data_IF_996278964332
#
_entry.id   IF_996278964332
#
_cell.length_a   1.000
_cell.length_b   1.000
_cell.length_c   1.000
_cell.angle_alpha   90.00
_cell.angle_beta   90.00
_cell.angle_gamma   90.00
#
_symmetry.space_group_name_H-M   'P 1'
#
loop_
_entity.id
_entity.type
_entity.pdbx_description
1 polymer ?
#
# COMPACT_ATOMS: atom_id res chain seq x y z
N UNK A 1 2.69 -2.71 -21.62
CA UNK A 1 1.97 -3.72 -21.18
C UNK A 1 1.49 -3.11 -19.93
N UNK A 2 0.04 -3.08 -19.39
CA UNK A 2 -0.48 -2.60 -18.48
C UNK A 2 -0.25 -3.61 -17.18
N UNK A 3 0.07 -2.92 -15.98
CA UNK A 3 0.69 -3.04 -14.54
C UNK A 3 -1.11 -3.22 -13.54
N UNK A 4 -1.40 -1.94 -13.62
CA UNK A 4 -2.95 -1.60 -13.74
C UNK A 4 -3.42 -1.10 -14.30
N UNK A 5 -4.94 -1.73 -14.23
CA UNK A 5 -5.85 -0.82 -15.10
C UNK A 5 -7.45 -1.20 -14.12
N UNK A 6 -8.05 -0.06 -14.48
CA UNK A 6 -9.31 0.62 -13.72
C UNK A 6 -10.68 0.99 -14.45
N UNK A 7 -11.53 -0.29 -14.81
CA UNK A 7 -12.96 0.32 -15.62
C UNK A 7 -13.80 0.32 -15.09
N UNK A 8 -14.28 2.05 -15.22
CA UNK A 8 -15.69 2.24 -14.66
C UNK A 8 -16.02 1.94 -13.35
N UNK A 9 -14.76 2.38 -12.44
CA UNK A 9 -14.91 2.38 -11.05
C UNK A 9 -15.63 3.21 -10.06
N UNK A 10 -16.94 2.71 -9.44
CA UNK A 10 -17.34 3.77 -8.99
C UNK A 10 -17.48 3.22 -7.16
N UNK A 11 -17.24 4.59 -6.55
CA UNK A 11 -17.07 4.22 -5.27
C UNK A 11 -17.95 5.10 -4.32
N UNK A 12 -19.41 4.36 -3.73
CA UNK A 12 -20.44 5.61 -3.17
C UNK A 12 -20.69 5.00 -1.36
N UNK A 13 -19.90 5.89 -0.08
CA UNK A 13 -20.18 5.76 0.76
C UNK A 13 -21.32 5.98 1.63
N UNK A 14 -21.76 5.43 2.67
CA UNK A 14 -23.50 5.59 2.92
C UNK A 14 -24.53 5.05 1.73
N UNK A 15 -26.05 5.47 2.28
CA UNK A 15 -26.82 5.05 1.30
C UNK A 15 -28.11 5.71 1.48
N UNK A 16 -28.77 6.17 0.94
CA UNK A 16 -30.21 7.24 0.78
C UNK A 16 -29.75 8.71 0.56
N UNK A 17 -29.85 9.28 1.57
CA UNK A 17 -29.89 10.77 1.56
C UNK A 17 -28.30 11.44 1.37
N UNK A 18 -27.80 10.52 2.43
CA UNK A 18 -26.77 10.82 3.25
C UNK A 18 -25.09 9.85 2.11
N UNK A 19 -25.59 9.25 0.88
CA UNK A 19 -24.62 9.01 0.06
C UNK A 19 -23.82 10.12 0.20
N UNK A 20 -22.37 9.31 -0.13
CA UNK A 20 -21.17 10.47 -0.71
C UNK A 20 -20.69 9.60 -2.07
N UNK A 21 -20.60 10.47 -2.77
CA UNK A 21 -20.18 9.48 -4.30
C UNK A 21 -18.96 9.85 -4.48
N UNK A 22 -18.03 8.85 -3.85
CA UNK A 22 -16.31 9.71 -3.72
C UNK A 22 -15.48 9.31 -4.83
N UNK A 23 -16.06 8.29 -6.19
CA UNK A 23 -15.39 8.27 -7.05
C UNK A 23 -16.49 8.34 -7.88
N UNK A 24 -16.76 8.63 -9.16
CA UNK A 24 -17.68 8.66 -10.29
C UNK A 24 -17.08 8.24 -11.69
N UNK A 25 -17.25 6.92 -12.43
CA UNK A 25 -16.94 6.88 -13.40
C UNK A 25 -15.12 6.37 -13.69
N UNK A 26 -14.51 6.15 -12.75
CA UNK A 26 -13.08 6.30 -12.73
C UNK A 26 -12.57 5.28 -13.87
N UNK A 27 -11.64 5.48 -15.16
CA UNK A 27 -11.12 4.63 -16.03
C UNK A 27 -9.87 5.16 -15.92
N UNK A 28 -8.69 4.25 -15.84
CA UNK A 28 -7.19 4.64 -15.99
C UNK A 28 -6.37 3.08 -16.51
N UNK A 29 -5.30 3.49 -16.90
CA UNK A 29 -4.41 2.73 -17.52
C UNK A 29 -3.23 2.87 -17.08
N UNK A 30 -2.19 1.71 -16.17
CA UNK A 30 -0.93 2.56 -15.47
C UNK A 30 0.35 1.51 -16.32
N UNK A 31 0.56 1.95 -16.98
CA UNK A 31 1.60 0.83 -17.88
C UNK A 31 3.41 0.48 -16.58
N UNK A 32 3.57 -0.66 -16.76
CA UNK A 32 4.32 -1.64 -16.27
C UNK A 32 5.93 -0.47 -16.57
N UNK A 33 6.41 0.18 -15.20
CA UNK A 33 7.47 0.78 -14.59
C UNK A 33 7.11 2.59 -14.85
N UNK A 34 5.96 2.75 -15.29
CA UNK A 34 5.76 4.06 -14.93
C UNK A 34 5.65 4.41 -13.56
N UNK A 35 5.77 5.74 -13.66
CA UNK A 35 5.21 6.67 -12.04
C UNK A 35 3.88 7.72 -12.79
N UNK A 36 2.89 7.02 -12.19
CA UNK A 36 1.70 7.57 -12.12
C UNK A 36 1.48 8.65 -10.86
N UNK A 37 0.81 9.72 -11.57
CA UNK A 37 0.29 10.55 -10.62
C UNK A 37 -0.33 10.90 -10.27
N UNK A 38 -1.53 11.03 -9.35
CA UNK A 38 -2.91 11.45 -8.70
C UNK A 38 -2.65 12.84 -7.73
N UNK A 39 -3.18 14.10 -8.43
CA UNK A 39 -3.40 15.14 -8.35
C UNK A 39 -4.70 15.37 -8.30
N UNK A 40 -5.14 16.88 -7.21
CA UNK A 40 -6.46 16.86 -7.17
C UNK A 40 -6.43 17.72 -5.69
N UNK A 41 -7.90 18.83 -5.54
CA UNK A 41 -8.15 19.06 -4.08
C UNK A 41 -8.00 18.43 -2.78
N UNK A 42 -8.08 18.99 -1.60
CA UNK A 42 -8.78 17.74 -0.44
C UNK A 42 -9.98 17.98 -0.78
N UNK A 43 -10.31 16.31 -0.38
CA UNK A 43 -11.93 15.40 -0.77
C UNK A 43 -12.28 15.21 -1.93
N UNK A 44 -11.66 15.30 -2.84
CA UNK A 44 -11.60 14.80 -4.32
C UNK A 44 -11.35 13.58 -4.62
N UNK A 45 -11.52 12.64 -3.51
CA UNK A 45 -10.94 11.14 -4.09
C UNK A 45 -10.01 10.18 -4.34
N UNK A 46 -9.02 11.22 -3.85
CA UNK A 46 -7.54 10.59 -4.46
C UNK A 46 -7.47 9.32 -3.36
N UNK A 47 -7.38 9.13 -2.14
CA UNK A 47 -6.80 8.40 -1.29
C UNK A 47 -7.64 7.49 -1.38
N UNK A 48 -9.23 7.56 -2.15
CA UNK A 48 -10.12 6.22 -1.55
C UNK A 48 -9.84 5.64 -3.21
N UNK A 49 -9.06 6.18 -4.40
CA UNK A 49 -9.09 5.48 -5.40
C UNK A 49 -7.95 4.58 -5.38
N UNK A 50 -6.77 5.16 -4.93
CA UNK A 50 -5.80 4.15 -4.04
C UNK A 50 -6.15 3.29 -3.16
N UNK A 51 -6.76 3.29 -2.39
CA UNK A 51 -7.53 2.33 -1.82
C UNK A 51 -8.24 1.19 -2.51
N UNK A 52 -9.23 2.00 -3.48
CA UNK A 52 -9.86 0.59 -4.30
C UNK A 52 -8.79 0.23 -5.22
N UNK A 53 -7.59 0.32 -5.74
CA UNK A 53 -6.65 0.17 -6.74
C UNK A 53 -6.02 -1.22 -5.59
N UNK A 54 -5.81 -1.07 -4.67
CA UNK A 54 -5.30 -2.45 -3.94
C UNK A 54 -6.52 -2.83 -2.94
N UNK A 55 -7.74 -2.86 -3.24
CA UNK A 55 -8.80 -3.49 -2.53
C UNK A 55 -8.75 -3.30 -1.10
N UNK A 56 -7.88 -2.38 -0.36
CA UNK A 56 -8.86 -1.80 1.33
C UNK A 56 -9.70 -1.41 0.97
N UNK A 57 -10.20 -0.94 0.15
CA UNK A 57 -11.69 -0.67 0.04
C UNK A 57 -12.47 -0.95 -1.31
N UNK A 58 -13.21 -1.73 -1.23
CA UNK A 58 -13.88 -2.51 -1.67
C UNK A 58 -15.06 -1.50 -2.98
N UNK A 59 -14.50 -1.41 -4.39
CA UNK A 59 -15.77 -0.46 -4.72
C UNK A 59 -17.05 -1.15 -5.07
N UNK A 60 -17.77 -0.13 -5.24
CA UNK A 60 -19.23 -0.29 -5.10
C UNK A 60 -19.98 -1.03 -6.48
N UNK A 61 -18.98 -0.94 -7.77
CA UNK A 61 -19.04 -1.07 -8.79
C UNK A 61 -17.45 -1.08 -9.84
N UNK A 62 -17.74 -1.46 -10.79
CA UNK A 62 -16.30 -2.07 -11.62
C UNK A 62 -15.20 -2.66 -11.48
N UNK A 63 -14.53 -2.51 -11.76
CA UNK A 63 -13.00 -3.14 -11.96
C UNK A 63 -11.93 -2.65 -12.29
N UNK A 64 -11.18 -4.06 -10.88
CA UNK A 64 -9.72 -3.48 -11.03
C UNK A 64 -8.82 -4.45 -11.27
N UNK A 65 -7.67 -4.19 -12.22
CA UNK A 65 -7.17 -5.48 -12.53
C UNK A 65 -5.40 -5.17 -12.14
N UNK A 66 -4.69 -5.83 -11.55
CA UNK A 66 -3.21 -5.78 -11.74
C UNK A 66 -2.57 -6.93 -11.57
N UNK A 67 -1.28 -6.59 -12.94
CA UNK A 67 -0.79 -7.59 -13.35
C UNK A 67 -1.38 -8.63 -13.54
N UNK A 68 -2.42 -8.28 -14.45
CA UNK A 68 -3.11 -8.96 -15.42
C UNK A 68 -4.68 -9.87 -14.73
N UNK A 69 -4.70 -10.20 -13.32
CA UNK A 69 -5.31 -10.18 -12.72
C UNK A 69 -7.08 -9.71 -11.91
N UNK A 70 -7.98 -9.93 -12.30
CA UNK A 70 -9.26 -9.19 -11.62
C UNK A 70 -8.81 -9.38 -10.30
N UNK A 71 -8.57 -8.14 -8.97
CA UNK A 71 -8.38 -8.17 -8.26
C UNK A 71 -9.82 -8.28 -7.95
N UNK A 72 -11.24 -7.30 -8.07
CA UNK A 72 -12.19 -7.45 -7.26
C UNK A 72 -13.35 -8.63 -7.60
N UNK A 73 -12.54 -9.66 -8.68
CA UNK A 73 -13.41 -10.73 -8.79
C UNK A 73 -12.99 -11.93 -7.43
N UNK A 74 -11.78 -11.31 -6.61
CA UNK A 74 -11.19 -12.27 -5.68
C UNK A 74 -11.89 -12.74 -4.23
N UNK A 75 -11.61 -13.80 -3.93
CA UNK A 75 -12.09 -14.22 -2.51
C UNK A 75 -10.87 -13.45 -1.90
N UNK A 76 -11.01 -13.16 -0.18
CA UNK A 76 -10.74 -12.98 0.55
C UNK A 76 -9.34 -13.51 1.08
N UNK A 77 -9.45 -14.34 0.87
CA UNK A 77 -8.25 -15.80 0.93
C UNK A 77 -6.78 -15.39 -0.03
N UNK A 78 -7.75 -15.19 -1.40
CA UNK A 78 -7.10 -15.00 -2.68
C UNK A 78 -6.70 -13.46 -2.86
N UNK A 79 -7.20 -12.35 -2.17
CA UNK A 79 -6.80 -10.83 -2.06
C UNK A 79 -5.74 -10.88 -0.80
N UNK A 80 -5.83 -11.35 -0.16
CA UNK A 80 -4.54 -11.06 0.80
C UNK A 80 -3.21 -11.94 0.08
N UNK A 81 -3.48 -12.83 -0.18
CA UNK A 81 -2.20 -13.60 -1.28
C UNK A 81 -1.56 -12.32 -2.32
N UNK A 82 -2.66 -11.75 -3.12
CA UNK A 82 -2.62 -11.23 -4.39
C UNK A 82 -1.96 -9.67 -4.02
N UNK A 83 -2.05 -9.69 -2.65
CA UNK A 83 -1.75 -8.17 -1.92
C UNK A 83 -0.68 -8.38 -1.27
N UNK A 84 0.40 -9.25 -1.42
CA UNK A 84 1.66 -9.76 -0.86
C UNK A 84 2.45 -8.24 -2.04
N UNK A 85 2.35 -8.33 -3.39
CA UNK A 85 2.76 -8.19 -4.81
C UNK A 85 2.56 -6.85 -4.01
N UNK A 86 1.53 -6.34 -4.00
CA UNK A 86 1.22 -4.73 -4.02
C UNK A 86 1.08 -3.84 -2.23
N UNK A 87 1.69 -2.76 -2.75
CA UNK A 87 2.35 -2.74 -1.36
C UNK A 87 1.76 -0.97 -1.05
N UNK A 88 1.69 -0.56 -0.04
CA UNK A 88 0.81 0.95 0.38
C UNK A 88 1.76 1.42 1.29
N UNK A 89 2.38 2.59 1.22
CA UNK A 89 2.73 3.80 2.33
C UNK A 89 1.87 4.77 2.28
N UNK A 90 1.17 4.62 3.62
CA UNK A 90 0.24 5.11 4.27
C UNK A 90 0.44 6.90 4.98
N UNK A 91 -0.15 7.62 4.66
CA UNK A 91 -0.06 9.17 5.03
C UNK A 91 0.23 9.13 6.57
N UNK A 92 -0.53 8.53 6.92
CA UNK A 92 -0.08 8.05 8.76
C UNK A 92 1.03 7.21 8.96
N UNK A 93 2.03 6.53 8.09
CA UNK A 93 3.07 5.78 8.02
C UNK A 93 2.31 4.11 8.48
N UNK A 94 1.75 3.99 9.49
CA UNK A 94 0.81 2.79 10.07
C UNK A 94 1.88 2.08 10.70
N UNK A 95 3.34 2.26 10.94
CA UNK A 95 4.09 1.48 11.80
C UNK A 95 3.68 0.49 12.94
N UNK A 96 4.00 -0.60 13.04
CA UNK A 96 3.95 -0.97 14.42
C UNK A 96 4.37 -0.51 15.39
N UNK A 97 3.95 0.17 16.33
CA UNK A 97 4.37 1.23 17.50
C UNK A 97 5.25 0.48 18.46
N UNK A 98 4.99 -0.78 18.90
CA UNK A 98 5.44 -1.56 20.01
C UNK A 98 6.60 -2.94 19.09
N UNK A 99 7.03 -2.36 17.63
CA UNK A 99 8.31 -3.23 17.19
C UNK A 99 9.44 -2.11 17.08
N UNK A 100 10.53 -2.71 16.78
CA UNK A 100 11.52 -1.66 15.99
C UNK A 100 11.45 -1.42 14.86
N UNK A 101 12.13 -0.51 14.59
CA UNK A 101 12.28 0.24 13.14
C UNK A 101 12.64 -1.16 12.23
N UNK A 102 14.07 -2.20 12.69
CA UNK A 102 14.06 -3.21 11.71
C UNK A 102 13.19 -4.01 12.08
N UNK A 103 12.25 -4.82 13.09
CA UNK A 103 10.96 -5.58 12.97
C UNK A 103 9.82 -4.50 12.44
N UNK A 104 9.73 -3.70 12.06
CA UNK A 104 9.03 -2.95 11.34
C UNK A 104 9.03 -3.44 9.69
N UNK A 105 10.40 -3.34 9.16
CA UNK A 105 10.95 -3.52 7.85
C UNK A 105 11.24 -5.38 7.57
N UNK A 106 11.86 -5.85 8.68
CA UNK A 106 11.22 -7.21 8.41
C UNK A 106 10.11 -7.85 8.78
N UNK A 107 8.74 -7.38 8.69
CA UNK A 107 7.22 -7.34 8.99
C UNK A 107 6.95 -8.39 7.76
N UNK A 108 6.84 -7.51 6.60
CA UNK A 108 6.04 -8.50 5.73
C UNK A 108 7.15 -9.26 4.89
N UNK A 109 8.27 -9.51 5.15
CA UNK A 109 9.02 -10.78 4.60
C UNK A 109 8.60 -11.98 5.33
N UNK A 110 8.41 -11.90 7.02
CA UNK A 110 7.93 -12.57 7.80
C UNK A 110 6.14 -13.38 7.58
N UNK A 111 5.20 -12.23 7.24
CA UNK A 111 4.28 -12.60 6.59
C UNK A 111 4.09 -13.78 5.74
N UNK A 112 5.50 -13.46 4.76
CA UNK A 112 5.67 -14.07 3.28
C UNK A 112 6.43 -15.61 4.10
N UNK A 113 6.60 -15.91 4.96
CA UNK A 113 7.48 -16.86 5.29
C UNK A 113 9.15 -16.64 5.13
N UNK A 114 9.51 -15.95 4.76
CA UNK A 114 11.17 -15.48 4.58
C UNK A 114 11.50 -15.78 5.80
N UNK A 115 12.87 -16.43 6.21
CA UNK A 115 13.76 -17.11 7.19
C UNK A 115 14.24 -15.89 7.59
N UNK A 116 14.25 -15.69 9.07
CA UNK A 116 14.27 -14.65 9.54
C UNK A 116 15.80 -13.87 9.59
N UNK A 117 16.55 -14.94 9.57
CA UNK A 117 18.08 -14.57 9.23
C UNK A 117 18.12 -13.50 7.15
N UNK A 118 17.31 -13.64 6.71
CA UNK A 118 17.40 -13.21 5.41
C UNK A 118 17.10 -12.23 5.63
N UNK A 119 15.20 -12.60 6.25
CA UNK A 119 14.55 -11.35 6.48
C UNK A 119 15.37 -9.89 7.42
N UNK A 120 16.26 -10.50 8.08
CA UNK A 120 16.91 -9.60 8.93
C UNK A 120 17.94 -8.86 8.14
N UNK A 121 18.55 -9.75 7.23
CA UNK A 121 19.61 -8.79 6.50
C UNK A 121 19.15 -8.16 5.37
N UNK A 122 18.09 -8.36 4.67
CA UNK A 122 17.24 -7.73 3.99
C UNK A 122 17.26 -6.09 4.42
N UNK A 123 16.09 -6.34 5.54
CA UNK A 123 16.15 -5.26 6.36
C UNK A 123 16.68 -3.84 6.84
N UNK A 124 18.16 -4.61 7.29
CA UNK A 124 19.66 -3.78 7.35
C UNK A 124 19.43 -3.09 6.15
N UNK A 125 19.44 -3.85 4.64
CA UNK A 125 20.01 -3.06 3.52
C UNK A 125 19.19 -2.11 3.36
N UNK A 126 18.00 -2.45 3.14
CA UNK A 126 16.74 -1.37 3.24
C UNK A 126 16.74 -0.18 4.00
N UNK A 127 16.96 -0.76 5.57
CA UNK A 127 17.37 1.21 5.98
C UNK A 127 18.20 1.52 6.25
N UNK A 128 19.54 0.81 5.26
CA UNK A 128 20.81 1.79 4.84
C UNK A 128 20.37 2.35 3.71
N UNK A 129 19.67 2.21 2.52
CA UNK A 129 19.47 2.91 1.51
C UNK A 129 18.35 4.01 2.04
N UNK A 130 17.61 4.01 3.06
CA UNK A 130 17.32 5.40 3.58
C UNK A 130 17.40 6.14 4.56
N UNK A 131 18.92 5.44 4.78
CA UNK A 131 19.84 6.60 6.12
C UNK A 131 19.64 6.43 7.55
N UNK A 132 18.86 5.07 7.91
CA UNK A 132 18.13 4.80 9.25
C UNK A 132 19.08 3.53 9.97
N UNK A 133 20.17 2.91 9.40
CA UNK A 133 20.69 1.57 10.00
C UNK A 133 20.97 1.86 11.30
N UNK A 134 21.29 3.08 11.98
CA UNK A 134 21.80 3.00 13.35
C UNK A 134 20.91 3.33 13.84
N UNK A 135 19.11 3.50 13.54
CA UNK A 135 17.99 3.56 14.24
C UNK A 135 17.40 2.25 14.23
N UNK A 136 18.45 1.14 13.47
CA UNK A 136 17.30 -0.23 13.60
C UNK A 136 16.89 -0.85 14.52
N UNK A 137 17.61 -0.73 16.19
CA UNK A 137 16.57 -0.88 17.41
C UNK A 137 15.90 0.00 18.03
N UNK A 138 15.97 1.34 17.31
CA UNK A 138 14.69 2.11 17.95
C UNK A 138 13.13 2.17 17.61
N UNK A 139 12.57 2.58 18.46
CA UNK A 139 10.96 2.42 18.31
C UNK A 139 10.30 3.96 17.34
N UNK A 140 9.11 3.48 16.61
CA UNK A 140 8.76 4.75 15.65
C UNK A 140 7.99 5.88 17.16
N UNK A 141 8.09 5.75 18.07
CA UNK A 141 8.05 6.78 18.99
C UNK A 141 9.41 7.67 19.47
N UNK A 142 10.24 7.18 19.05
CA UNK A 142 11.68 7.97 19.35
C UNK A 142 11.88 8.73 17.66
N UNK A 143 11.31 8.53 16.89
CA UNK A 143 11.60 9.00 15.15
C UNK A 143 10.62 10.38 15.05
N UNK A 144 11.29 10.95 14.02
CA UNK A 144 10.99 12.35 13.83
C UNK A 144 9.64 12.01 12.82
N UNK A 145 8.71 12.82 12.24
CA UNK A 145 7.72 12.30 11.30
C UNK A 145 8.44 12.14 9.65
N UNK A 146 9.61 12.79 9.30
CA UNK A 146 10.57 12.22 8.04
C UNK A 146 10.72 10.87 8.71
N UNK A 147 11.37 10.69 9.03
CA UNK A 147 12.16 8.99 9.84
C UNK A 147 11.09 7.88 10.02
N UNK A 148 9.81 8.36 10.20
CA UNK A 148 8.78 7.23 10.39
C UNK A 148 8.31 6.85 8.40
N UNK A 149 8.52 8.02 7.90
CA UNK A 149 8.11 8.04 6.43
C UNK A 149 9.63 6.91 5.67
N UNK A 150 10.35 7.63 6.17
CA UNK A 150 11.80 6.56 5.45
C UNK A 150 11.21 4.93 5.77
N UNK A 151 11.38 4.39 7.43
CA UNK A 151 10.65 3.63 7.61
C UNK A 151 9.67 3.01 6.72
N UNK A 152 8.68 3.76 6.70
CA UNK A 152 7.33 2.98 6.03
C UNK A 152 7.84 2.49 4.41
N UNK A 153 8.61 3.69 3.84
CA UNK A 153 9.12 3.10 2.50
C UNK A 153 10.07 1.96 2.29
N UNK A 154 10.93 2.04 3.52
CA UNK A 154 11.79 0.50 3.74
C UNK A 154 11.28 -0.55 3.63
N UNK A 155 9.75 -0.47 4.86
CA UNK A 155 9.14 -1.60 4.66
C UNK A 155 8.25 -1.92 3.58
N UNK A 156 7.95 -1.35 2.70
CA UNK A 156 7.36 -1.09 1.53
C UNK A 156 8.21 -1.95 0.07
N UNK A 157 9.19 -1.76 0.46
CA UNK A 157 10.31 -2.26 -0.33
C UNK A 157 10.85 -3.58 -0.48
N UNK A 158 10.47 -3.71 0.84
CA UNK A 158 10.78 -5.52 1.45
C UNK A 158 10.06 -6.12 1.01
N UNK A 159 8.80 -6.08 0.18
CA UNK A 159 8.20 -7.39 -0.64
C UNK A 159 8.64 -7.50 -1.95
#
# INVERSE_FOLDING_TARGET
MSIIQIQHLYKTFGTGENAVHALEDISLDIQKGEIFGIIGLSGAGKSTLVRCMNLLERPTSGTVIVDGKDMTALSEKELRLARRNVTMIFQSFNLLMQRTVLKNVCFPMELSGTPAAQARKRALELLDLVGLREKADAYPSQLSGGQKQRVAIARALAT
#
